data_IF_410343947014
#
_entry.id   IF_410343947014
#
_cell.length_a   1.000
_cell.length_b   1.000
_cell.length_c   1.000
_cell.angle_alpha   90.00
_cell.angle_beta   90.00
_cell.angle_gamma   90.00
#
_symmetry.space_group_name_H-M   'P 1'
#
loop_
_entity.id
_entity.type
_entity.pdbx_description
1 polymer ?
#
# COMPACT_ATOMS: atom_id res chain seq x y z
N UNK A 1 -7.82 15.46 9.24
CA UNK A 1 -9.35 15.94 9.58
C UNK A 1 -9.26 17.12 10.47
N UNK A 2 -8.89 16.84 11.29
CA UNK A 2 -9.39 18.20 12.19
C UNK A 2 -9.93 19.48 11.88
N UNK A 3 -8.54 19.69 11.32
CA UNK A 3 -8.85 21.38 10.03
C UNK A 3 -10.04 21.26 9.41
N UNK A 4 -10.53 20.08 9.17
CA UNK A 4 -12.01 20.22 7.96
C UNK A 4 -12.88 19.94 8.64
N UNK A 5 -13.05 19.46 9.96
CA UNK A 5 -14.15 19.62 11.07
C UNK A 5 -14.32 21.24 11.28
N UNK A 6 -13.12 21.83 12.08
CA UNK A 6 -12.96 23.24 12.25
C UNK A 6 -13.98 24.04 11.16
N UNK A 7 -13.34 23.72 10.07
CA UNK A 7 -14.13 24.38 8.87
C UNK A 7 -15.18 24.26 8.72
N UNK A 8 -16.02 23.28 8.62
CA UNK A 8 -17.13 22.85 8.34
C UNK A 8 -18.42 23.51 9.83
N UNK A 9 -17.35 23.55 11.06
CA UNK A 9 -17.80 24.24 12.59
C UNK A 9 -17.69 25.69 11.78
N UNK A 10 -16.97 26.39 11.16
CA UNK A 10 -16.98 27.91 10.73
C UNK A 10 -18.19 28.20 9.74
N UNK A 11 -17.94 27.09 8.87
CA UNK A 11 -18.96 27.98 8.10
C UNK A 11 -20.26 27.33 7.81
N UNK A 12 -20.69 27.17 9.58
CA UNK A 12 -22.19 26.51 9.73
C UNK A 12 -22.63 25.29 8.77
N UNK A 13 -22.40 24.06 8.58
CA UNK A 13 -22.12 23.36 7.83
C UNK A 13 -23.20 22.43 8.32
N UNK A 14 -24.48 21.64 7.39
CA UNK A 14 -25.45 20.46 8.33
C UNK A 14 -24.48 19.66 8.43
N UNK A 15 -25.16 18.47 9.35
CA UNK A 15 -24.11 17.20 9.37
C UNK A 15 -24.27 16.45 8.10
N UNK A 16 -25.23 16.42 7.51
CA UNK A 16 -24.73 15.91 6.26
C UNK A 16 -23.89 16.73 4.84
N UNK A 17 -24.05 17.88 5.01
CA UNK A 17 -22.32 18.72 4.05
C UNK A 17 -21.25 18.11 4.66
N UNK A 18 -20.92 17.91 6.31
CA UNK A 18 -20.24 17.76 6.95
C UNK A 18 -19.44 16.24 6.65
N UNK A 19 -20.32 15.34 6.65
CA UNK A 19 -20.26 13.88 6.48
C UNK A 19 -19.83 14.00 4.93
N UNK A 20 -20.38 14.39 3.77
CA UNK A 20 -19.61 14.29 2.92
C UNK A 20 -18.77 15.08 2.34
N UNK A 21 -18.05 16.13 2.96
CA UNK A 21 -16.38 16.19 3.12
C UNK A 21 -16.00 15.56 3.27
N UNK A 22 -16.19 15.30 4.77
CA UNK A 22 -15.18 14.12 5.11
C UNK A 22 -15.05 13.06 4.39
N UNK A 23 -16.00 12.50 4.31
CA UNK A 23 -15.75 11.42 3.19
C UNK A 23 -14.71 11.53 2.24
N UNK A 24 -15.21 12.21 1.06
CA UNK A 24 -14.72 13.18 0.09
C UNK A 24 -13.28 13.42 0.44
N UNK A 25 -12.88 14.13 1.40
CA UNK A 25 -11.06 14.37 1.69
C UNK A 25 -10.82 12.87 2.38
N UNK A 26 -11.37 11.82 2.75
CA UNK A 26 -11.01 10.28 3.06
C UNK A 26 -10.63 9.57 2.22
N UNK A 27 -12.07 9.50 1.03
CA UNK A 27 -11.40 9.05 0.01
C UNK A 27 -10.40 9.60 -0.79
N UNK A 28 -9.90 10.59 -1.31
CA UNK A 28 -8.85 11.63 -1.88
C UNK A 28 -7.51 10.79 -0.99
N UNK A 29 -7.54 10.73 0.40
CA UNK A 29 -6.62 10.21 1.46
C UNK A 29 -6.68 8.86 0.76
N UNK A 30 -6.91 7.96 0.69
CA UNK A 30 -6.71 6.34 0.31
C UNK A 30 -6.86 6.40 -1.10
N UNK A 31 -6.93 6.80 -1.85
CA UNK A 31 -6.54 7.68 -3.26
C UNK A 31 -4.94 7.50 -3.49
N UNK A 32 -4.75 8.34 -2.42
CA UNK A 32 -3.02 8.96 -2.47
C UNK A 32 -2.18 7.83 -1.38
N UNK A 33 -2.72 7.55 -0.93
CA UNK A 33 -1.84 6.53 0.07
C UNK A 33 -1.34 5.08 -1.06
N UNK A 34 -3.07 4.63 -1.79
CA UNK A 34 -2.71 3.88 -2.28
C UNK A 34 -1.75 3.76 -3.86
N UNK A 35 -1.80 4.67 -4.39
CA UNK A 35 -1.29 4.33 -5.40
C UNK A 35 0.52 5.58 -5.40
N UNK A 36 1.73 5.13 -5.63
CA UNK A 36 2.78 5.88 -5.26
C UNK A 36 3.14 6.89 -6.67
N UNK A 37 2.39 6.94 -7.87
CA UNK A 37 2.64 7.27 -9.14
C UNK A 37 1.80 8.67 -9.18
N UNK A 38 1.17 8.90 -8.37
CA UNK A 38 0.12 10.29 -8.81
C UNK A 38 0.32 11.21 -8.74
N UNK A 39 0.39 12.34 -9.70
CA UNK A 39 0.33 13.54 -10.24
C UNK A 39 -0.70 14.26 -8.97
N UNK A 40 -0.23 15.30 -8.60
CA UNK A 40 -1.00 16.68 -8.16
C UNK A 40 -2.10 16.64 -8.38
N UNK A 41 -2.27 16.68 -10.40
CA UNK A 41 -3.22 17.25 -10.99
C UNK A 41 -4.03 15.81 -10.85
N UNK A 42 -3.63 14.87 -10.92
CA UNK A 42 -4.71 13.70 -10.67
C UNK A 42 -5.34 13.31 -9.49
N UNK A 43 -4.63 13.55 -8.69
CA UNK A 43 -5.19 13.64 -6.96
C UNK A 43 -6.49 14.88 -6.77
N UNK A 44 -6.18 16.39 -7.61
CA UNK A 44 -6.83 17.47 -7.77
C UNK A 44 -8.26 16.72 -9.00
N UNK A 45 -7.77 16.53 -9.83
CA UNK A 45 -9.11 15.73 -10.28
C UNK A 45 -10.49 14.92 -9.97
N UNK A 46 -9.43 13.91 -9.12
CA UNK A 46 -10.06 13.22 -8.24
C UNK A 46 -11.48 14.34 -7.29
N UNK A 47 -10.63 14.55 -6.14
CA UNK A 47 -11.64 15.61 -5.65
C UNK A 47 -12.26 16.06 -6.03
N UNK A 48 -12.04 17.21 -7.28
CA UNK A 48 -12.72 18.00 -8.15
C UNK A 48 -14.39 17.07 -8.28
N UNK A 49 -13.93 15.49 -9.10
CA UNK A 49 -15.13 14.81 -9.63
C UNK A 49 -15.97 14.29 -8.30
N UNK A 50 -15.23 14.14 -7.30
CA UNK A 50 -16.14 13.98 -5.84
C UNK A 50 -16.83 15.15 -5.34
N UNK A 51 -16.24 16.22 -5.43
CA UNK A 51 -16.88 17.31 -4.49
C UNK A 51 -18.00 17.80 -6.01
N UNK A 52 -17.98 17.35 -7.04
CA UNK A 52 -19.08 17.44 -8.43
C UNK A 52 -20.37 16.14 -8.33
N UNK A 53 -19.75 15.19 -7.55
CA UNK A 53 -21.01 14.29 -7.30
C UNK A 53 -21.87 15.09 -6.28
N UNK A 54 -21.06 15.54 -5.25
CA UNK A 54 -22.19 15.96 -4.51
C UNK A 54 -22.96 17.58 -4.82
N UNK A 55 -22.32 18.29 -5.87
CA UNK A 55 -22.53 19.46 -6.22
C UNK A 55 -23.93 19.37 -7.39
N UNK A 56 -23.97 18.65 -7.54
CA UNK A 56 -24.54 17.84 -9.53
C UNK A 56 -25.72 17.41 -8.64
N UNK A 57 -27.65 18.06 -9.16
CA UNK A 57 -28.38 16.94 -8.71
C UNK A 57 -28.00 16.15 -10.01
N UNK A 58 -27.75 14.05 -10.02
CA UNK A 58 -28.63 13.36 -10.22
C UNK A 58 -29.78 12.82 -10.04
N UNK A 59 -30.42 12.39 -11.10
CA UNK A 59 -32.23 11.40 -11.05
C UNK A 59 -31.90 10.82 -10.21
N UNK A 60 -32.94 9.80 -9.73
CA UNK A 60 -34.50 10.53 -9.33
C UNK A 60 -34.58 11.44 -8.07
N UNK A 61 -34.03 11.32 -7.15
CA UNK A 61 -33.81 11.98 -5.78
C UNK A 61 -32.83 12.27 -5.52
N UNK A 62 -32.07 13.67 -5.54
CA UNK A 62 -31.32 13.56 -5.33
C UNK A 62 -31.20 15.14 -4.45
N UNK A 63 -30.91 15.18 -3.00
CA UNK A 63 -30.59 16.50 -2.26
C UNK A 63 -29.37 17.17 -3.00
N UNK A 64 -29.15 18.65 -3.17
CA UNK A 64 -27.98 19.35 -3.52
C UNK A 64 -27.57 19.55 -2.46
N UNK A 65 -26.44 18.81 -2.12
CA UNK A 65 -25.61 18.71 -0.79
C UNK A 65 -24.60 20.03 -0.35
N UNK A 66 -24.26 20.33 -1.51
CA UNK A 66 -23.18 21.33 -1.62
C UNK A 66 -23.74 22.37 -2.44
N UNK A 67 -23.94 23.78 -2.28
CA UNK A 67 -23.97 24.96 -3.01
C UNK A 67 -22.88 25.07 -3.94
N UNK A 68 -22.65 26.35 -5.06
CA UNK A 68 -21.69 26.18 -5.54
C UNK A 68 -20.39 27.01 -5.32
N UNK A 69 -20.90 27.75 -4.09
CA UNK A 69 -20.13 28.18 -3.24
C UNK A 69 -19.75 27.88 -2.38
N UNK A 70 -20.13 26.74 -1.58
CA UNK A 70 -19.82 25.57 -0.89
C UNK A 70 -18.54 25.20 -1.37
N UNK A 71 -18.78 24.32 -2.61
CA UNK A 71 -18.42 23.54 -3.62
C UNK A 71 -16.31 24.51 -3.99
N UNK A 72 -16.63 25.33 -3.95
CA UNK A 72 -15.33 26.92 -4.46
C UNK A 72 -14.60 26.74 -2.90
N UNK A 73 -15.62 27.25 -1.96
CA UNK A 73 -14.65 27.00 -0.95
C UNK A 73 -14.05 25.84 -0.26
N UNK A 74 -14.37 24.71 -0.24
CA UNK A 74 -13.78 23.66 -0.24
C UNK A 74 -12.98 23.30 -0.97
N UNK A 75 -12.79 23.22 -2.44
CA UNK A 75 -12.15 23.35 -3.01
C UNK A 75 -10.84 24.21 -2.82
N UNK A 76 -10.40 25.48 -2.43
CA UNK A 76 -9.71 26.31 -1.85
C UNK A 76 -9.09 25.84 -0.30
N UNK A 77 -9.79 25.22 0.29
CA UNK A 77 -9.63 24.58 1.31
C UNK A 77 -9.00 23.62 1.29
N UNK A 78 -9.24 22.15 0.00
CA UNK A 78 -8.33 21.34 -0.22
C UNK A 78 -6.79 22.02 -0.75
N UNK A 79 -6.76 22.88 -1.68
CA UNK A 79 -5.92 23.11 -2.22
C UNK A 79 -4.51 23.43 -1.52
N UNK A 80 -5.12 24.24 0.03
CA UNK A 80 -4.31 24.96 0.92
C UNK A 80 -4.09 23.91 2.00
N UNK A 81 -4.29 23.44 2.29
CA UNK A 81 -4.21 22.45 3.19
C UNK A 81 -3.77 21.00 2.58
N UNK A 82 -4.10 20.05 1.83
CA UNK A 82 -3.79 19.18 0.93
C UNK A 82 -2.69 19.38 0.02
N UNK A 83 -3.02 19.76 -1.20
CA UNK A 83 -1.92 19.90 -1.76
C UNK A 83 -0.90 20.83 -1.92
N UNK A 84 -0.60 22.19 -1.15
CA UNK A 84 0.60 22.57 -0.84
C UNK A 84 1.13 21.65 0.24
N UNK A 85 0.63 20.64 0.91
CA UNK A 85 1.16 19.91 1.91
C UNK A 85 1.76 18.41 1.25
N UNK A 86 1.05 18.35 0.32
CA UNK A 86 1.42 16.74 -0.28
C UNK A 86 2.71 15.85 -0.25
N UNK A 87 3.79 17.08 -0.19
CA UNK A 87 5.52 16.06 -0.24
C UNK A 87 5.30 16.04 0.95
N UNK A 88 4.70 16.23 2.56
CA UNK A 88 4.66 15.66 3.61
C UNK A 88 3.87 15.06 3.54
N UNK A 89 2.80 14.88 3.43
CA UNK A 89 1.76 13.82 3.44
C UNK A 89 2.03 12.78 2.89
N UNK A 90 3.14 12.72 1.63
CA UNK A 90 3.59 10.93 0.74
C UNK A 90 4.68 10.79 1.90
N UNK A 91 5.41 11.45 1.95
CA UNK A 91 6.08 11.20 3.34
C UNK A 91 5.79 10.44 4.39
N UNK A 92 4.34 11.27 5.40
CA UNK A 92 4.14 10.46 6.44
C UNK A 92 3.23 9.24 6.37
N UNK A 93 2.36 8.95 5.09
CA UNK A 93 1.80 8.29 4.85
C UNK A 93 2.09 6.85 3.97
N UNK A 94 2.99 7.17 3.50
CA UNK A 94 3.68 5.80 2.24
C UNK A 94 4.65 4.84 3.76
N UNK A 95 3.72 3.84 3.28
CA UNK A 95 4.35 2.58 4.06
C UNK A 95 5.83 2.48 3.80
N UNK A 96 6.55 2.47 2.97
CA UNK A 96 7.43 1.99 3.26
C UNK A 96 8.64 3.09 1.86
N UNK A 97 8.90 4.19 2.91
CA UNK A 97 10.20 4.95 2.70
C UNK A 97 11.31 3.88 3.26
N UNK A 98 11.84 3.79 1.72
CA UNK A 98 13.14 2.32 2.22
C UNK A 98 14.01 2.98 3.44
N UNK A 99 13.59 2.36 4.54
CA UNK A 99 14.57 2.26 5.50
C UNK A 99 14.61 0.77 5.88
N UNK A 100 15.10 0.39 4.06
CA UNK A 100 15.71 -0.58 4.85
C UNK A 100 17.12 -0.52 6.17
N UNK A 101 16.54 -1.00 7.22
CA UNK A 101 17.71 -0.88 8.10
C UNK A 101 18.30 -2.15 7.72
N UNK A 102 19.63 -1.91 7.65
CA UNK A 102 20.51 -2.94 7.08
C UNK A 102 20.72 -3.67 8.54
N UNK A 103 20.24 -4.06 9.04
CA UNK A 103 19.69 -5.41 10.35
C UNK A 103 20.78 -6.87 10.14
N UNK A 104 22.17 -6.85 9.96
CA UNK A 104 22.02 -8.01 9.73
C UNK A 104 22.21 -8.57 10.99
N UNK A 105 21.49 -9.69 11.36
CA UNK A 105 20.93 -10.69 12.30
C UNK A 105 22.38 -11.86 12.57
N UNK A 106 22.80 -11.37 13.30
CA UNK A 106 23.95 -12.57 13.64
C UNK A 106 23.61 -14.13 13.85
N UNK A 107 23.89 -14.76 13.01
CA UNK A 107 23.78 -16.02 12.85
C UNK A 107 24.29 -16.58 14.08
N UNK A 108 23.59 -17.32 15.29
CA UNK A 108 23.59 -17.83 16.25
C UNK A 108 23.84 -19.72 15.55
N UNK A 109 24.92 -20.45 15.47
CA UNK A 109 25.45 -21.60 15.13
C UNK A 109 24.86 -22.24 16.24
N UNK A 110 24.22 -22.97 15.70
CA UNK A 110 23.52 -24.18 16.86
C UNK A 110 24.52 -25.35 17.20
N UNK A 111 24.52 -25.42 18.13
CA UNK A 111 25.86 -26.78 18.17
C UNK A 111 25.94 -27.91 17.89
N UNK A 112 26.61 -28.47 16.68
CA UNK A 112 26.57 -29.45 16.00
C UNK A 112 26.13 -30.60 17.02
N UNK A 113 25.49 -31.26 16.60
CA UNK A 113 24.40 -32.15 17.08
C UNK A 113 25.86 -33.55 16.93
N UNK A 114 26.03 -34.41 18.11
CA UNK A 114 27.14 -35.32 18.02
C UNK A 114 26.81 -36.40 16.83
N UNK A 115 27.44 -36.74 16.08
CA UNK A 115 27.46 -38.24 15.58
C UNK A 115 27.11 -39.15 15.64
N UNK A 116 26.45 -39.76 15.88
CA UNK A 116 25.83 -41.36 16.07
C UNK A 116 27.00 -42.12 15.03
N UNK A 117 27.75 -42.81 16.03
CA UNK A 117 28.23 -44.07 15.66
C UNK A 117 27.54 -45.51 15.44
N UNK A 118 26.17 -45.64 14.50
CA UNK A 118 26.34 -47.12 14.03
C UNK A 118 26.72 -48.00 12.99
N UNK A 119 27.46 -48.84 13.03
CA UNK A 119 27.51 -50.06 13.86
C UNK A 119 27.08 -51.20 13.26
N UNK A 120 28.17 -52.00 12.53
CA UNK A 120 28.36 -53.17 11.56
C UNK A 120 27.03 -54.07 11.72
N UNK A 121 26.17 -54.21 10.88
CA UNK A 121 25.44 -56.19 10.75
C UNK A 121 25.48 -56.48 9.75
N UNK A 122 26.29 -57.82 9.15
CA UNK A 122 26.25 -58.68 7.89
C UNK A 122 24.92 -59.30 7.75
N UNK A 123 24.43 -59.47 6.69
CA UNK A 123 24.09 -60.88 6.15
C UNK A 123 24.32 -60.86 4.54
N UNK A 124 24.50 -62.51 4.27
CA UNK A 124 24.99 -63.07 3.56
C UNK A 124 24.44 -63.88 1.85
N UNK A 125 24.87 -64.03 1.18
CA UNK A 125 24.80 -64.62 -0.31
C UNK A 125 23.70 -63.97 -0.94
N UNK A 126 24.19 -63.48 -2.12
CA UNK A 126 25.32 -64.60 -3.31
C UNK A 126 24.04 -64.93 -4.79
N UNK A 127 24.92 -64.60 -6.05
CA UNK A 127 25.45 -65.47 -6.91
C UNK A 127 25.43 -64.54 -8.37
N UNK A 128 26.95 -64.90 -8.72
CA UNK A 128 27.67 -64.70 -10.21
C UNK A 128 27.14 -63.77 -11.15
N UNK A 129 28.63 -63.10 -11.41
CA UNK A 129 29.40 -63.06 -12.87
C UNK A 129 28.94 -62.81 -14.25
N UNK A 130 28.79 -62.32 -14.85
CA UNK A 130 30.06 -61.67 -15.31
C UNK A 130 29.82 -60.34 -16.47
N UNK A 131 30.69 -59.18 -16.62
CA UNK A 131 31.50 -59.21 -17.50
C UNK A 131 31.61 -57.67 -17.82
N UNK A 132 33.04 -57.86 -18.75
CA UNK A 132 33.74 -56.37 -19.00
C UNK A 132 33.57 -55.50 -19.32
N UNK A 133 34.24 -54.13 -19.44
CA UNK A 133 34.19 -53.35 -20.89
C UNK A 133 34.19 -51.89 -20.85
N UNK A 134 35.46 -51.30 -20.56
CA UNK A 134 35.63 -49.85 -21.30
C UNK A 134 35.30 -49.30 -22.07
N UNK A 135 34.88 -47.99 -22.07
CA UNK A 135 36.04 -47.18 -22.58
C UNK A 135 35.48 -45.68 -22.50
N UNK A 136 35.98 -44.34 -22.07
CA UNK A 136 36.58 -43.46 -22.93
C UNK A 136 35.91 -42.91 -24.23
N UNK A 137 34.57 -42.01 -24.26
CA UNK A 137 35.19 -40.29 -24.49
C UNK A 137 35.88 -40.39 -25.80
N UNK A 138 34.97 -39.59 -26.18
CA UNK A 138 35.62 -38.81 -27.55
C UNK A 138 34.92 -37.51 -27.54
N UNK A 139 36.09 -36.38 -27.62
CA UNK A 139 35.90 -35.01 -28.03
C UNK A 139 36.85 -34.61 -29.10
N UNK A 140 36.03 -34.60 -30.25
CA UNK A 140 36.80 -33.30 -31.31
C UNK A 140 35.56 -33.40 -32.67
#
# INVERSE_FOLDING_TARGET
>A
MYNVVKFCKKAQFNLEKCGAILSTFYMTHNYVISRFDVSAEKIYNYFKDLVMCHSLPFPPSNLKILSHADATSVMSLFCKMYLRNLPLIRFLCSPNFAFQWQYELSVEELPEKPKDKKGNKKEKGGKKATDKGTKKGSKK
#
